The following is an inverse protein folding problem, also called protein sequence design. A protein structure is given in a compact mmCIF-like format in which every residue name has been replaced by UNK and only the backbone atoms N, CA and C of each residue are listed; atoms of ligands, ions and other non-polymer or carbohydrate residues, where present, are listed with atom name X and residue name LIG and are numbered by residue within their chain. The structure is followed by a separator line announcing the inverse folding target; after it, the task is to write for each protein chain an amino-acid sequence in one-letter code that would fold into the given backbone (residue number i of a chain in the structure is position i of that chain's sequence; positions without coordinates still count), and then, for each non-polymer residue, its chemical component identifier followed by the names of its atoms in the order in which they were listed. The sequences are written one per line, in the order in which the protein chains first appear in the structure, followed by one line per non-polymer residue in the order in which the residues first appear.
data_IF_241491990879
#
_entry.id   IF_241491990879
#
_cell.length_a   1.000
_cell.length_b   1.000
_cell.length_c   1.000
_cell.angle_alpha   90.00
_cell.angle_beta   90.00
_cell.angle_gamma   90.00
#
_symmetry.space_group_name_H-M   'P 1'
#
loop_
_entity.id
_entity.type
_entity.pdbx_description
1 polymer ?
#
# COMPACT_ATOMS: atom_id res chain seq x y z
N UNK A 1 2.69 1.45 0.70
CA UNK A 1 4.17 1.19 0.80
C UNK A 1 4.68 0.15 -0.44
N UNK A 2 3.48 -1.10 -0.44
CA UNK A 2 3.34 -1.67 -1.77
C UNK A 2 3.02 -0.49 -2.97
N UNK A 3 3.45 -1.11 -4.31
CA UNK A 3 3.24 0.16 -5.36
C UNK A 3 4.17 1.30 -5.43
N UNK A 4 3.80 1.68 -4.04
CA UNK A 4 4.46 3.37 -4.25
C UNK A 4 5.81 3.20 -3.75
N UNK A 5 6.44 2.59 -2.40
CA UNK A 5 7.72 2.60 -2.09
C UNK A 5 9.32 1.30 -2.77
N UNK A 6 8.19 -0.12 -2.97
CA UNK A 6 8.65 -0.87 -3.27
C UNK A 6 7.52 -1.59 -4.82
N UNK A 7 8.23 -2.11 -5.90
CA UNK A 7 7.50 -2.91 -6.45
C UNK A 7 6.73 -4.33 -6.55
N UNK A 8 6.08 -4.53 -5.36
CA UNK A 8 5.82 -5.70 -4.95
C UNK A 8 4.71 -6.01 -5.27
N UNK A 9 3.84 -5.14 -5.86
CA UNK A 9 2.32 -5.48 -6.66
C UNK A 9 2.46 -6.49 -7.46
N UNK A 10 3.19 -6.93 -8.58
CA UNK A 10 3.53 -7.99 -9.47
C UNK A 10 3.62 -9.23 -8.86
N UNK A 11 4.44 -9.17 -8.07
CA UNK A 11 5.16 -10.57 -6.70
C UNK A 11 3.55 -11.19 -6.52
N UNK A 12 2.90 -9.99 -5.79
CA UNK A 12 1.43 -10.32 -5.15
C UNK A 12 1.06 -10.92 -5.85
N UNK A 13 -0.10 -10.03 -7.21
CA UNK A 13 -0.72 -11.01 -8.02
C UNK A 13 -0.10 -12.03 -8.34
N UNK A 14 1.11 -12.53 -8.81
CA UNK A 14 1.53 -13.76 -9.22
C UNK A 14 1.26 -15.02 -8.01
N UNK A 15 1.92 -14.13 -6.83
CA UNK A 15 1.41 -15.21 -5.96
C UNK A 15 0.26 -15.76 -5.24
N UNK A 16 -0.64 -14.81 -5.52
CA UNK A 16 -2.29 -14.93 -5.42
C UNK A 16 -2.82 -15.91 -6.52
N UNK A 17 -2.55 -15.89 -7.43
CA UNK A 17 -3.03 -16.66 -9.04
C UNK A 17 -2.18 -17.64 -8.99
N UNK A 18 -0.94 -17.88 -8.45
CA UNK A 18 -0.15 -19.19 -8.83
C UNK A 18 -0.47 -20.27 -7.58
N UNK A 19 -0.96 -19.96 -6.22
CA UNK A 19 -0.52 -20.84 -5.07
C UNK A 19 -2.29 -20.19 -4.26
N UNK A 20 -2.34 -18.90 -3.43
CA UNK A 20 -3.82 -18.43 -2.98
C UNK A 20 -5.18 -18.56 -3.62
N UNK A 21 -5.64 -18.27 -4.84
CA UNK A 21 -6.44 -19.11 -5.48
C UNK A 21 -6.85 -20.28 -5.76
N UNK A 22 -5.66 -21.37 -6.18
CA UNK A 22 -5.67 -22.69 -6.68
C UNK A 22 -6.18 -23.16 -5.21
N UNK A 23 -5.76 -22.88 -3.84
CA UNK A 23 -5.47 -23.31 -2.72
C UNK A 23 -7.03 -23.05 -1.71
N UNK A 24 -7.31 -22.00 -2.09
CA UNK A 24 -8.56 -21.39 -1.15
C UNK A 24 -9.88 -21.47 -1.97
N UNK A 25 -10.09 -21.43 -3.37
CA UNK A 25 -10.94 -21.56 -4.20
C UNK A 25 -10.68 -21.93 -5.37
N UNK A 26 -10.47 -23.68 -5.39
CA UNK A 26 -9.89 -24.31 -6.19
C UNK A 26 -10.92 -24.44 -7.77
N UNK A 27 -11.79 -24.36 -7.57
CA UNK A 27 -12.89 -24.61 -8.64
C UNK A 27 -13.74 -23.38 -9.29
N UNK A 28 -13.22 -22.34 -8.39
CA UNK A 28 -13.79 -20.65 -8.94
C UNK A 28 -12.92 -20.04 -9.85
N UNK A 29 -13.58 -18.47 -10.97
CA UNK A 29 -12.37 -17.94 -11.38
C UNK A 29 -12.62 -16.56 -10.63
N UNK A 30 -12.26 -16.19 -9.90
CA UNK A 30 -11.98 -15.16 -9.32
C UNK A 30 -11.42 -14.10 -10.15
N UNK A 31 -11.75 -12.71 -10.07
CA UNK A 31 -11.32 -11.92 -10.88
C UNK A 31 -10.34 -11.16 -10.08
N UNK A 32 -8.63 -11.04 -10.02
CA UNK A 32 -7.61 -10.60 -9.20
C UNK A 32 -8.25 -8.77 -8.48
N UNK A 33 -8.62 -8.26 -10.01
CA UNK A 33 -8.74 -6.84 -9.88
C UNK A 33 -10.08 -6.36 -8.43
N UNK A 34 -10.76 -7.29 -8.14
CA UNK A 34 -11.75 -7.58 -7.08
C UNK A 34 -11.10 -7.36 -5.79
N UNK A 35 -9.55 -8.19 -5.76
CA UNK A 35 -8.73 -8.51 -4.47
C UNK A 35 -7.78 -7.03 -4.07
N UNK A 36 -7.48 -6.16 -5.45
CA UNK A 36 -6.51 -5.33 -5.23
C UNK A 36 -6.64 -3.91 -4.26
N UNK A 37 -5.71 -4.32 -3.43
CA UNK A 37 -5.67 -2.67 -2.33
C UNK A 37 -6.28 -3.23 -0.82
N UNK A 38 -7.14 -4.48 -0.72
CA UNK A 38 -7.55 -4.71 -0.07
C UNK A 38 -6.25 -5.86 1.41
N UNK A 39 -6.95 -5.52 2.52
CA UNK A 39 -6.22 -6.68 3.49
C UNK A 39 -6.23 -8.17 3.31
N UNK A 40 -5.08 -8.40 3.70
CA UNK A 40 -5.48 -9.94 2.61
C UNK A 40 -5.97 -10.60 3.95
N UNK A 41 -5.82 -10.49 5.17
CA UNK A 41 -7.20 -11.14 5.75
C UNK A 41 -8.80 -10.72 5.04
N UNK A 42 -9.07 -9.09 4.72
CA UNK A 42 -10.03 -9.64 4.39
C UNK A 42 -10.26 -10.47 3.01
N UNK A 43 -9.48 -10.44 2.04
CA UNK A 43 -9.32 -10.87 1.23
C UNK A 43 -10.19 -12.71 1.33
N UNK A 44 -9.59 -12.61 2.41
CA UNK A 44 -10.28 -14.42 3.28
C UNK A 44 -11.05 -14.01 3.38
N UNK A 45 -11.97 -13.13 4.05
CA UNK A 45 -13.32 -12.96 4.47
C UNK A 45 -14.25 -13.06 3.37
N UNK A 46 -13.59 -11.90 2.47
CA UNK A 46 -14.64 -11.91 0.98
C UNK A 46 -14.44 -12.92 0.00
N UNK A 47 -13.51 -14.01 0.08
CA UNK A 47 -13.29 -15.23 -0.81
C UNK A 47 -14.53 -16.07 0.14
N UNK A 48 -14.37 -16.20 1.64
CA UNK A 48 -15.52 -17.44 2.49
C UNK A 48 -16.92 -17.23 1.86
N UNK A 49 -16.84 -15.34 1.92
CA UNK A 49 -18.48 -14.72 1.78
C UNK A 49 -18.75 -15.64 0.40
N UNK A 50 -18.15 -14.90 -0.96
CA UNK A 50 -18.73 -15.33 -1.98
C UNK A 50 -18.20 -16.70 -2.87
N UNK A 51 -17.67 -17.35 -1.98
CA UNK A 51 -16.96 -18.29 -2.98
C UNK A 51 -17.32 -19.47 -1.93
N UNK A 52 -16.99 -19.67 -0.68
CA UNK A 52 -16.36 -20.68 0.46
C UNK A 52 -15.06 -21.08 0.34
N UNK A 53 -14.12 -21.47 0.85
CA UNK A 53 -12.58 -21.35 0.92
C UNK A 53 -12.69 -22.79 1.47
N UNK A 54 -11.95 -23.28 0.89
CA UNK A 54 -11.38 -25.13 0.39
C UNK A 54 -10.01 -25.11 2.33
N UNK A 55 -9.67 -24.29 2.02
CA UNK A 55 -8.78 -23.89 3.42
C UNK A 55 -9.07 -22.91 4.66
N UNK A 56 -8.65 -23.57 5.77
CA UNK A 56 -8.74 -22.69 6.85
C UNK A 56 -8.01 -21.25 6.56
N UNK A 57 -8.54 -19.89 7.76
CA UNK A 57 -7.90 -18.75 7.85
C UNK A 57 -6.20 -18.78 8.47
N UNK A 58 -6.21 -19.84 9.21
CA UNK A 58 -4.95 -19.92 9.24
C UNK A 58 -3.89 -20.14 8.22
N UNK A 59 -4.57 -21.54 7.75
CA UNK A 59 -3.82 -21.47 6.53
C UNK A 59 -3.41 -20.55 5.74
N UNK A 60 -4.93 -19.96 5.58
CA UNK A 60 -4.38 -18.81 4.35
C UNK A 60 -3.50 -17.70 4.75
N UNK A 61 -3.40 -17.07 5.93
CA UNK A 61 -2.98 -16.47 7.03
C UNK A 61 -1.18 -16.65 6.67
N UNK A 62 -0.62 -17.67 7.16
CA UNK A 62 0.65 -18.40 7.05
C UNK A 62 0.92 -18.51 5.80
N UNK A 63 0.20 -18.94 4.66
CA UNK A 63 0.59 -18.53 3.57
C UNK A 63 1.13 -17.35 2.88
N UNK A 64 0.42 -16.03 3.27
CA UNK A 64 0.70 -14.81 2.90
C UNK A 64 1.88 -14.15 3.70
N UNK A 65 2.23 -15.02 5.14
CA UNK A 65 3.38 -14.93 6.05
C UNK A 65 4.56 -15.29 5.13
N UNK A 66 4.31 -16.58 4.58
CA UNK A 66 5.30 -17.37 4.23
C UNK A 66 5.75 -16.28 2.72
N UNK A 67 4.84 -15.88 1.79
CA UNK A 67 5.22 -15.33 0.85
C UNK A 67 5.63 -13.65 1.06
N UNK A 68 5.06 -12.97 2.28
CA UNK A 68 5.84 -11.77 2.30
C UNK A 68 7.60 -11.93 2.84
N UNK A 69 7.84 -12.59 3.68
CA UNK A 69 9.36 -13.07 3.90
C UNK A 69 9.75 -13.15 2.52
N UNK A 70 9.75 -14.10 1.94
CA UNK A 70 10.02 -14.05 0.52
C UNK A 70 10.17 -12.97 -0.42
N UNK A 71 8.75 -12.30 -0.62
CA UNK A 71 9.04 -11.28 -1.87
C UNK A 71 9.80 -9.95 -0.82
N UNK A 72 9.78 -9.33 0.56
CA UNK A 72 9.98 -8.33 0.89
C UNK A 72 11.59 -8.79 1.24
N UNK A 73 12.40 -9.51 1.36
CA UNK A 73 13.33 -9.57 1.81
C UNK A 73 14.42 -10.22 0.80
N UNK A 74 13.52 -10.57 -0.41
CA UNK A 74 14.58 -11.19 -1.65
C UNK A 74 13.99 -10.21 -2.56
N UNK A 75 12.56 -10.19 -3.63
CA UNK A 75 12.33 -9.93 -4.38
C UNK A 75 12.20 -9.11 -4.96
N UNK A 76 11.75 -7.91 -3.99
CA UNK A 76 11.12 -6.69 -4.45
C UNK A 76 12.31 -5.40 -4.10
N UNK A 77 12.21 -4.40 -5.21
CA UNK A 77 13.73 -3.21 -5.31
C UNK A 77 12.85 -2.03 -4.74
N UNK A 78 13.76 -1.34 -3.99
CA UNK A 78 13.23 -0.10 -3.73
C UNK A 78 13.16 0.85 -5.54
N UNK A 79 11.74 1.99 -4.84
CA UNK A 79 11.75 2.91 -5.99
C UNK A 79 12.95 3.93 -6.05
N UNK A 80 12.76 3.93 -7.13
CA UNK A 80 14.02 4.80 -8.23
C UNK A 80 13.84 6.22 -7.22
N UNK A 81 15.12 6.60 -6.39
CA UNK A 81 15.23 8.21 -5.92
C UNK A 81 14.17 8.21 -4.93
N UNK A 82 14.52 6.83 -3.81
CA UNK A 82 13.46 7.18 -2.60
C UNK A 82 14.41 8.05 -1.47
N UNK A 83 15.40 7.14 -1.61
CA UNK A 83 16.58 7.52 -0.43
C UNK A 83 17.08 9.31 -0.96
N UNK A 84 17.09 10.03 -2.19
CA UNK A 84 17.23 11.34 -2.38
C UNK A 84 16.07 12.57 -2.34
N UNK A 85 14.70 11.32 -2.51
CA UNK A 85 13.14 12.25 -1.85
C UNK A 85 13.18 12.44 -0.68
N UNK A 86 13.39 11.18 0.15
CA UNK A 86 13.27 10.88 1.81
C UNK A 86 14.49 12.13 2.61
N UNK A 87 15.20 12.15 1.67
CA UNK A 87 16.56 13.53 2.19
C UNK A 87 16.48 14.94 2.13
N UNK A 88 15.14 15.16 0.98
CA UNK A 88 15.05 16.55 0.68
C UNK A 88 13.68 16.63 1.47
N UNK A 89 13.07 15.78 1.69
CA UNK A 89 11.87 15.97 3.01
C UNK A 89 12.50 16.63 3.95
N UNK A 90 13.59 16.11 4.35
CA UNK A 90 14.01 16.10 5.67
C UNK A 90 14.91 17.45 5.99
N UNK A 91 15.47 17.83 4.91
CA UNK A 91 15.98 19.38 4.45
C UNK A 91 14.71 19.77 4.35
N UNK A 92 13.94 19.77 4.53
CA UNK A 92 12.89 20.78 4.35
C UNK A 92 11.99 20.80 5.73
N UNK A 93 12.22 19.85 6.32
CA UNK A 93 11.37 19.81 7.60
C UNK A 93 9.97 19.57 7.61
N UNK A 94 9.83 18.63 6.65
CA UNK A 94 8.99 18.15 6.17
C UNK A 94 8.34 16.41 6.82
N UNK A 95 7.72 16.40 7.91
CA UNK A 95 7.57 15.05 8.27
C UNK A 95 6.69 14.20 7.15
N UNK A 96 7.75 12.96 7.33
CA UNK A 96 7.27 11.91 6.42
C UNK A 96 6.72 10.47 7.17
N UNK A 97 5.59 9.77 6.86
CA UNK A 97 5.21 8.67 7.35
C UNK A 97 4.85 7.07 6.27
N UNK A 98 5.04 5.97 6.74
CA UNK A 98 5.01 5.21 5.97
C UNK A 98 3.19 4.76 6.69
N UNK A 99 2.01 4.72 5.73
CA UNK A 99 0.52 4.24 5.89
C UNK A 99 0.40 3.13 4.90
N UNK A 100 0.43 2.36 5.49
CA UNK A 100 -0.08 0.61 4.91
C UNK A 100 -0.96 -0.26 4.95
N UNK A 101 -1.55 -0.80 4.32
CA UNK A 101 -2.28 -1.93 4.43
C UNK A 101 -0.86 -3.40 4.89
N UNK A 102 -0.99 -3.48 4.73
CA UNK A 102 0.32 -4.10 5.35
C UNK A 102 0.90 -4.59 6.93
N UNK A 103 0.46 -5.28 7.90
CA UNK A 103 1.43 -5.29 9.16
C UNK A 103 2.59 -4.95 9.38
N UNK A 104 3.11 -4.15 10.67
CA UNK A 104 4.40 -4.02 11.16
C UNK A 104 5.41 -4.55 10.67
N UNK A 105 5.09 -6.10 10.82
CA UNK A 105 6.50 -6.74 10.89
C UNK A 105 6.77 -6.99 9.16
N UNK A 106 6.17 -6.77 8.50
CA UNK A 106 6.10 -6.66 6.74
C UNK A 106 6.76 -5.27 6.41
N UNK A 107 6.57 -4.26 6.84
CA UNK A 107 6.60 -2.79 7.03
C UNK A 107 8.22 -2.98 6.99
N UNK A 108 8.71 -3.51 8.00
CA UNK A 108 9.69 -3.35 9.01
C UNK A 108 10.77 -3.80 8.13
N UNK A 109 10.58 -5.83 7.39
CA UNK A 109 11.16 -6.31 6.32
C UNK A 109 11.62 -5.36 5.38
N UNK A 110 10.64 -4.41 4.36
CA UNK A 110 11.13 -3.13 3.70
C UNK A 110 12.08 -2.52 4.51
N UNK A 111 11.83 -1.51 5.37
CA UNK A 111 12.70 -0.28 5.97
C UNK A 111 14.00 -0.95 6.37
N UNK A 112 14.21 -2.42 6.63
CA UNK A 112 15.27 -2.51 7.02
C UNK A 112 16.35 -2.88 6.09
N UNK A 113 15.71 -3.82 4.62
CA UNK A 113 16.34 -4.55 3.83
C UNK A 113 16.97 -3.10 2.85
N UNK A 114 16.06 -2.18 2.96
CA UNK A 114 16.46 -0.81 1.95
C UNK A 114 17.32 0.44 2.98
N UNK A 115 17.48 -0.23 4.27
CA UNK A 115 18.25 1.00 4.77
C UNK A 115 17.11 1.66 5.39
N UNK A 116 16.11 1.74 5.55
CA UNK A 116 15.21 3.16 5.80
C UNK A 116 14.92 3.52 7.22
N UNK A 117 15.37 2.44 8.17
CA UNK A 117 15.61 2.99 9.52
C UNK A 117 15.75 4.39 9.61
N UNK A 118 14.64 4.69 10.08
CA UNK A 118 14.76 6.59 10.85
C UNK A 118 14.83 7.61 9.70
N UNK A 119 14.29 7.23 8.69
CA UNK A 119 14.01 7.91 7.03
C UNK A 119 12.32 8.14 6.80
N UNK A 120 12.05 7.81 8.09
CA UNK A 120 10.07 8.49 7.88
C UNK A 120 10.06 8.76 9.94
N UNK A 121 9.51 9.59 9.99
CA UNK A 121 8.92 9.67 11.20
C UNK A 121 7.95 8.95 11.89
N UNK A 122 6.75 8.76 11.06
CA UNK A 122 6.22 8.15 11.41
C UNK A 122 5.88 6.21 10.75
N UNK A 123 5.71 5.17 11.08
CA UNK A 123 4.71 3.87 10.37
C UNK A 123 3.79 3.55 10.94
N UNK A 124 2.84 3.74 10.13
CA UNK A 124 1.44 3.45 10.24
C UNK A 124 1.06 2.44 9.63
N UNK A 125 0.41 1.46 10.13
CA UNK A 125 -0.21 0.29 9.90
C UNK A 125 -1.46 0.21 9.83
N UNK A 126 -2.37 -0.44 8.84
CA UNK A 126 -3.53 -0.50 8.97
C UNK A 126 -4.30 -1.09 10.10
N UNK A 127 -3.40 -2.04 10.85
CA UNK A 127 -3.21 -3.47 11.99
C UNK A 127 -3.92 -1.81 13.54
N UNK A 128 -3.11 -0.52 13.23
CA UNK A 128 -3.21 0.50 14.60
C UNK A 128 -4.51 1.26 14.41
N UNK A 129 -5.76 0.81 13.61
CA UNK A 129 -6.92 1.57 13.59
C UNK A 129 -7.91 0.38 13.46
N UNK A 130 -8.94 0.29 14.65
CA UNK A 130 -10.17 -0.19 15.01
C UNK A 130 -11.36 0.36 14.04
N UNK A 131 -10.71 0.69 12.69
CA UNK A 131 -11.99 0.76 11.58
C UNK A 131 -12.13 0.14 10.28
N UNK A 132 -12.64 0.83 9.66
CA UNK A 132 -12.55 0.33 7.92
C UNK A 132 -11.45 0.00 6.70
N UNK A 133 -11.12 -0.94 6.59
CA UNK A 133 -10.53 -0.77 5.81
C UNK A 133 -10.28 0.21 4.54
N UNK A 134 -9.12 0.65 3.88
CA UNK A 134 -9.51 0.85 2.57
C UNK A 134 -10.97 0.88 1.57
N UNK A 135 -11.42 1.16 0.86
CA UNK A 135 -11.67 2.93 0.97
C UNK A 135 -12.17 3.55 1.56
N UNK A 136 -12.32 3.57 2.93
CA UNK A 136 -12.45 4.25 4.27
C UNK A 136 -11.22 5.01 4.59
N UNK A 137 -11.52 6.21 5.10
CA UNK A 137 -10.24 7.19 4.86
C UNK A 137 -9.39 6.91 6.24
N UNK A 138 -10.39 5.99 7.52
CA UNK A 138 -9.81 6.30 8.65
C UNK A 138 -8.24 5.87 9.07
N UNK A 139 -7.53 5.17 8.32
CA UNK A 139 -6.19 5.06 8.46
C UNK A 139 -4.96 6.42 7.87
N UNK A 140 -5.92 6.89 6.97
CA UNK A 140 -5.11 8.47 6.46
C UNK A 140 -5.37 9.66 7.44
N UNK A 141 -6.91 9.47 7.99
CA UNK A 141 -6.79 10.45 9.10
C UNK A 141 -6.16 10.31 10.34
N UNK A 142 -5.97 9.19 10.69
CA UNK A 142 -5.29 8.30 11.84
C UNK A 142 -3.96 8.70 11.60
N UNK A 143 -3.46 9.42 10.30
CA UNK A 143 -2.14 9.08 10.19
C UNK A 143 -1.71 10.82 10.38
N UNK A 144 -2.72 11.48 9.71
CA UNK A 144 -2.62 12.44 9.72
C UNK A 144 -2.92 13.36 11.55
N UNK A 145 -3.36 12.58 12.09
CA UNK A 145 -3.86 12.42 13.45
C UNK A 145 -2.54 12.88 14.49
N UNK A 146 -1.38 11.74 13.86
CA UNK A 146 -0.20 11.20 14.31
C UNK A 146 0.79 11.89 14.04
N UNK A 147 0.76 12.63 12.95
CA UNK A 147 1.73 13.66 12.66
C UNK A 147 1.38 15.19 12.87
N UNK A 148 0.29 15.03 13.53
CA UNK A 148 -0.82 16.69 14.20
C UNK A 148 -0.43 17.61 12.79
N UNK A 149 -1.06 17.12 11.98
CA UNK A 149 -1.20 18.13 10.35
C UNK A 149 -2.41 18.09 10.04
N UNK A 150 -2.85 19.04 9.94
CA UNK A 150 -4.84 18.50 9.06
C UNK A 150 -4.20 17.75 7.70
N UNK A 151 -4.97 17.20 7.47
CA UNK A 151 -5.38 16.16 6.55
C UNK A 151 -5.30 16.95 5.17
N UNK A 152 -5.65 18.35 4.69
CA UNK A 152 -5.74 18.84 3.56
C UNK A 152 -4.44 19.54 3.66
N UNK A 153 -3.77 19.65 4.86
CA UNK A 153 -2.45 19.56 4.14
C UNK A 153 -1.34 18.27 4.00
N UNK A 154 -1.62 17.44 4.37
CA UNK A 154 -0.80 16.34 3.91
C UNK A 154 -1.16 15.98 2.42
N UNK A 155 -0.12 15.23 1.70
CA UNK A 155 0.38 14.77 0.71
C UNK A 155 0.56 13.24 0.64
N UNK A 156 -0.69 12.54 0.21
CA UNK A 156 -0.64 11.00 0.07
C UNK A 156 0.03 10.63 -1.62
N UNK A 157 0.72 9.81 -1.63
CA UNK A 157 1.16 9.04 -2.64
C UNK A 157 0.40 7.58 -2.19
N UNK A 158 -0.36 7.14 -3.65
CA UNK A 158 -1.27 6.09 -3.60
C UNK A 158 -0.89 5.80 -5.16
N UNK A 159 -1.57 3.96 -5.22
CA UNK A 159 -1.04 3.62 -6.43
C UNK A 159 -2.24 2.69 -6.52
N UNK A 160 -3.31 2.70 -5.88
CA UNK A 160 -4.26 1.83 -5.84
C UNK A 160 -5.89 2.45 -5.55
N UNK A 161 -6.75 1.85 -6.81
CA UNK A 161 -7.92 2.78 -6.24
C UNK A 161 -8.58 2.88 -4.99
N UNK A 162 -8.58 1.64 -4.40
CA UNK A 162 -9.07 1.85 -3.00
C UNK A 162 -8.40 3.02 -2.17
N UNK A 163 -7.08 2.59 -2.11
CA UNK A 163 -6.12 3.71 -1.59
C UNK A 163 -6.33 5.65 -1.88
N UNK A 164 -6.71 5.60 -3.24
CA UNK A 164 -6.46 7.07 -3.59
C UNK A 164 -7.82 7.35 -3.10
N UNK A 165 -9.09 6.27 -3.58
CA UNK A 165 -10.48 6.82 -2.39
C UNK A 165 -10.28 7.13 -0.98
N UNK A 166 -9.65 6.68 -0.58
CA UNK A 166 -9.38 6.76 0.73
C UNK A 166 -8.69 7.99 1.29
N UNK A 167 -7.70 8.12 0.49
CA UNK A 167 -6.62 9.21 0.55
C UNK A 167 -7.49 10.69 0.25
N UNK A 168 -8.13 10.75 -0.68
CA UNK A 168 -9.14 11.65 -1.30
C UNK A 168 -10.47 11.85 0.18
N UNK A 169 -10.87 10.75 0.34
CA UNK A 169 -12.10 10.91 1.27
C UNK A 169 -11.41 12.03 2.60
N UNK A 170 -10.26 11.15 3.09
CA UNK A 170 -9.63 11.69 3.91
C UNK A 170 -9.39 13.34 3.67
N UNK A 171 -9.33 13.63 2.58
CA UNK A 171 -9.46 15.62 2.20
C UNK A 171 -7.68 15.69 1.97
N UNK A 172 -7.06 15.10 1.86
CA UNK A 172 -5.72 15.09 1.29
C UNK A 172 -5.40 15.17 0.27
N UNK A 173 -4.38 16.30 -0.15
CA UNK A 173 -3.86 15.84 -1.70
C UNK A 173 -3.17 14.99 -1.71
N UNK A 174 -3.90 14.19 -3.54
CA UNK A 174 -3.26 12.84 -3.26
C UNK A 174 -2.67 13.16 -5.22
N UNK A 175 -2.03 12.20 -4.84
CA UNK A 175 -0.53 11.96 -6.30
C UNK A 175 -0.89 10.45 -6.34
N UNK A 176 -1.76 10.15 -7.13
CA UNK A 176 -1.98 8.74 -8.11
C UNK A 176 -0.61 8.29 -8.70
N UNK A 177 0.19 7.01 -8.61
CA UNK A 177 1.10 6.59 -9.14
C UNK A 177 0.58 5.40 -10.05
N UNK A 178 0.72 5.70 -10.89
CA UNK A 178 0.30 4.66 -11.92
C UNK A 178 1.41 3.37 -12.22
N UNK A 179 0.98 2.16 -12.02
CA UNK A 179 2.18 1.17 -12.06
C UNK A 179 0.72 0.29 -13.29
N UNK A 180 1.96 -0.66 -13.71
CA UNK A 180 1.43 -1.49 -14.40
C UNK A 180 0.40 -2.32 -13.95
N UNK A 181 0.98 -3.22 -13.10
CA UNK A 181 0.28 -3.93 -12.17
C UNK A 181 -1.32 -4.22 -12.19
N UNK A 182 -1.41 -2.80 -12.22
CA UNK A 182 -3.07 -2.59 -11.39
C UNK A 182 -4.20 -1.87 -12.79
N UNK A 183 -3.10 -1.86 -13.84
CA UNK A 183 -3.66 -1.64 -15.04
C UNK A 183 -4.53 -0.52 -14.84
N UNK A 184 -5.84 -0.43 -15.78
CA UNK A 184 -6.85 0.86 -15.97
C UNK A 184 -7.69 0.74 -15.05
N UNK A 185 -7.58 1.02 -13.53
CA UNK A 185 -8.26 1.46 -12.77
C UNK A 185 -8.57 3.06 -12.71
N UNK A 186 -9.83 2.97 -11.85
CA UNK A 186 -10.23 4.65 -11.44
C UNK A 186 -9.63 5.46 -10.73
N UNK A 187 -8.94 6.67 -11.77
CA UNK A 187 -7.81 7.47 -10.32
C UNK A 187 -8.77 8.87 -10.71
N UNK A 188 -9.77 8.77 -10.70
CA UNK A 188 -10.51 10.07 -10.62
C UNK A 188 -10.65 10.97 -9.71
N UNK A 189 -10.57 10.26 -8.18
CA UNK A 189 -10.31 11.11 -7.33
C UNK A 189 -8.86 11.35 -6.62
N UNK A 190 -7.69 11.29 -7.50
CA UNK A 190 -6.60 11.98 -7.33
C UNK A 190 -6.45 13.51 -7.71
N UNK A 191 -6.03 14.12 -7.44
CA UNK A 191 -5.50 15.36 -7.47
C UNK A 191 -4.29 15.61 -8.68
N UNK A 192 -3.77 14.74 -8.61
CA UNK A 192 -2.45 14.48 -10.30
C UNK A 192 -2.48 12.70 -10.22
N UNK A 193 -2.32 12.28 -11.55
CA UNK A 193 -2.07 10.89 -11.79
C UNK A 193 -0.20 11.58 -12.26
N UNK A 194 0.61 10.70 -11.74
CA UNK A 194 2.03 10.26 -12.14
C UNK A 194 2.47 8.87 -12.65
N UNK A 195 2.88 8.72 -13.91
CA UNK A 195 3.42 7.38 -14.33
C UNK A 195 4.78 7.03 -14.28
N UNK A 196 5.86 7.99 -13.47
CA UNK A 196 7.25 7.47 -13.26
C UNK A 196 8.18 8.11 -12.29
N UNK A 197 9.05 7.44 -11.27
CA UNK A 197 9.36 7.54 -10.48
C UNK A 197 10.12 9.44 -9.93
N UNK A 198 10.70 9.77 -11.26
CA UNK A 198 11.13 11.27 -11.47
C UNK A 198 10.07 11.82 -11.57
N UNK A 199 8.68 11.98 -12.37
CA UNK A 199 7.76 12.22 -11.64
C UNK A 199 6.84 12.99 -10.73
N UNK A 200 7.37 11.53 -10.08
CA UNK A 200 6.48 11.56 -8.84
C UNK A 200 7.23 12.14 -7.78
N UNK A 201 8.63 12.14 -7.32
CA UNK A 201 9.72 13.08 -6.84
C UNK A 201 9.16 14.59 -7.41
N UNK A 202 9.25 14.91 -8.14
CA UNK A 202 9.15 16.49 -8.69
C UNK A 202 7.20 16.58 -8.65
N UNK A 203 6.68 16.11 -8.04
CA UNK A 203 5.14 16.42 -7.84
C UNK A 203 5.12 16.62 -6.31
N UNK A 204 5.26 15.80 -5.71
CA UNK A 204 5.98 15.35 -4.22
C UNK A 204 6.71 17.23 -3.86
N UNK A 205 7.79 17.39 -4.10
CA UNK A 205 9.09 18.31 -4.06
C UNK A 205 7.88 19.55 -4.56
N UNK A 206 7.24 20.01 -5.61
CA UNK A 206 6.08 20.64 -6.08
C UNK A 206 5.45 21.48 -4.87
N UNK A 207 4.88 20.27 -4.35
CA UNK A 207 3.37 20.26 -3.59
C UNK A 207 3.57 21.00 -1.98
N UNK A 208 5.07 20.39 -1.27
CA UNK A 208 5.42 20.73 0.09
C UNK A 208 6.52 21.67 0.12
N UNK A 209 6.55 23.01 -0.93
CA UNK A 209 7.44 23.77 -1.24
C UNK A 209 6.99 24.86 -0.54
#
# INVERSE_FOLDING_TARGET
MDGVLVDSEDYWVQFERAEILPAAVPDDDVDLAELSGMNYRDIYDYLEEEYGTAISREEFVERFREAAEEIYTEQVSLLDGTHDLLERLDDRDVSTAVVSSSPHDWIDMVIARFGLEGAFDHVISADDVEAASKPAPDVFEHAAEEIGVPAEECVVVEDSENGIEAAARAGTYVVAYRIDAHGDIDRSSADVVVDSPAALRERVLERVS
#
